data_IF_329660326536
#
_entry.id   IF_329660326536
#
_cell.length_a   1.000
_cell.length_b   1.000
_cell.length_c   1.000
_cell.angle_alpha   90.00
_cell.angle_beta   90.00
_cell.angle_gamma   90.00
#
_symmetry.space_group_name_H-M   'P 1'
#
loop_
_entity.id
_entity.type
_entity.pdbx_description
1 polymer ?
#
# COMPACT_ATOMS: atom_id res chain seq x y z
N UNK A 1 -5.63 -41.91 15.78
CA UNK A 1 -4.92 -41.13 16.40
C UNK A 1 -5.12 -39.86 15.73
N UNK A 2 -5.52 -38.93 16.59
CA UNK A 2 -6.01 -37.74 15.99
C UNK A 2 -4.79 -36.40 16.18
N UNK A 3 -4.37 -36.10 15.24
CA UNK A 3 -3.46 -35.12 15.42
C UNK A 3 -4.15 -33.72 16.03
N UNK A 4 -3.43 -33.40 17.18
CA UNK A 4 -4.22 -32.24 17.74
C UNK A 4 -3.56 -31.05 17.23
N UNK A 5 -5.25 -30.83 16.07
CA UNK A 5 -4.73 -28.90 15.82
C UNK A 5 -3.97 -28.00 16.91
N UNK A 6 -2.37 -27.99 17.09
CA UNK A 6 -2.01 -26.64 17.68
C UNK A 6 -2.73 -25.48 17.73
N UNK A 7 -3.28 -25.11 18.86
CA UNK A 7 -4.59 -23.76 19.29
C UNK A 7 -3.97 -22.42 19.31
N UNK A 8 -3.87 -21.80 17.58
CA UNK A 8 -3.27 -20.77 17.24
C UNK A 8 -4.14 -20.05 18.66
N UNK A 9 -3.52 -19.45 19.80
CA UNK A 9 -3.44 -18.28 20.40
C UNK A 9 -4.28 -17.28 19.73
N UNK A 10 -5.44 -16.30 20.34
CA UNK A 10 -5.90 -15.66 20.18
C UNK A 10 -5.36 -14.33 20.23
N UNK A 11 -5.12 -13.86 19.80
CA UNK A 11 -4.75 -12.18 19.80
C UNK A 11 -5.46 -11.45 20.91
N UNK A 12 -4.48 -10.67 21.88
CA UNK A 12 -5.22 -9.83 22.80
C UNK A 12 -5.52 -8.69 22.18
N UNK A 13 -6.18 -8.28 23.91
CA UNK A 13 -6.49 -6.42 23.07
C UNK A 13 -5.05 -5.55 23.17
N UNK A 14 -3.96 -6.00 23.35
CA UNK A 14 -2.98 -5.39 23.57
C UNK A 14 -1.92 -6.02 22.74
N UNK A 15 -1.94 -7.22 22.53
CA UNK A 15 -1.43 -7.23 21.18
C UNK A 15 -2.34 -6.84 19.66
N UNK A 16 -3.38 -6.12 19.63
CA UNK A 16 -4.27 -5.51 18.57
C UNK A 16 -3.47 -4.23 18.52
N UNK A 17 -3.50 -3.88 19.73
CA UNK A 17 -3.10 -2.10 20.06
C UNK A 17 -2.05 -1.93 19.19
N UNK A 18 -0.86 -2.83 19.79
CA UNK A 18 0.44 -2.61 19.18
C UNK A 18 0.53 -3.43 17.72
N UNK A 19 -0.31 -3.95 17.32
CA UNK A 19 -0.37 -4.04 15.93
C UNK A 19 -0.97 -2.66 15.52
N UNK A 20 -1.72 -2.21 15.47
CA UNK A 20 -2.37 -0.82 15.05
C UNK A 20 -1.06 0.19 15.14
N UNK A 21 -0.82 0.54 16.20
CA UNK A 21 0.77 1.30 16.86
C UNK A 21 1.34 1.17 16.03
N UNK A 22 2.32 -0.28 15.61
CA UNK A 22 2.62 -0.31 14.28
C UNK A 22 2.33 0.25 13.35
N UNK A 23 1.54 0.45 12.98
CA UNK A 23 1.26 0.94 11.15
C UNK A 23 1.20 2.41 11.61
N UNK A 24 1.07 3.21 12.38
CA UNK A 24 1.65 4.36 12.77
C UNK A 24 2.69 4.90 12.78
N UNK A 25 3.58 4.00 12.91
CA UNK A 25 4.80 4.20 13.01
C UNK A 25 5.08 3.88 11.58
N UNK A 26 4.90 2.31 11.03
CA UNK A 26 5.41 2.66 9.29
C UNK A 26 4.90 3.69 8.79
N UNK A 27 3.33 4.09 8.82
CA UNK A 27 3.42 5.37 8.27
C UNK A 27 4.27 6.79 8.64
N UNK A 28 5.01 6.79 9.51
CA UNK A 28 6.32 7.65 9.65
C UNK A 28 7.31 7.34 9.08
N UNK A 29 7.45 6.34 9.28
CA UNK A 29 8.70 5.63 7.92
C UNK A 29 8.21 6.08 6.35
N UNK A 30 7.12 5.50 5.95
CA UNK A 30 7.13 6.19 4.64
C UNK A 30 6.92 8.00 4.15
N UNK A 31 6.68 8.38 5.38
CA UNK A 31 6.93 10.03 5.37
C UNK A 31 8.50 10.57 4.74
N UNK A 32 9.38 9.92 5.82
CA UNK A 32 10.87 9.82 5.60
C UNK A 32 11.22 9.68 3.97
N UNK A 33 10.42 9.22 2.91
CA UNK A 33 10.99 8.81 2.11
C UNK A 33 11.43 10.13 1.60
N UNK A 34 12.31 10.39 0.33
CA UNK A 34 12.84 11.16 -0.93
C UNK A 34 11.52 11.49 -0.92
N UNK A 35 11.53 13.38 -1.43
CA UNK A 35 10.57 14.00 -2.17
C UNK A 35 10.01 13.21 -3.51
N UNK A 36 9.56 12.81 -4.19
CA UNK A 36 9.11 12.80 -5.76
C UNK A 36 8.85 14.46 -5.87
N UNK A 37 9.57 14.29 -7.48
CA UNK A 37 8.79 15.26 -7.97
C UNK A 37 7.28 15.83 -8.16
N UNK A 38 7.06 17.19 -7.90
CA UNK A 38 5.96 17.59 -7.52
C UNK A 38 4.50 17.07 -8.36
N UNK A 39 5.05 16.40 -10.06
CA UNK A 39 4.01 15.64 -10.59
C UNK A 39 4.05 14.58 -10.44
N UNK A 40 4.96 13.80 -9.63
CA UNK A 40 4.92 12.42 -9.31
C UNK A 40 4.08 12.18 -7.86
N UNK A 41 3.48 10.87 -7.46
CA UNK A 41 2.94 10.31 -6.81
C UNK A 41 3.84 8.95 -5.97
N UNK A 42 3.94 8.73 -4.77
CA UNK A 42 4.15 7.20 -4.43
C UNK A 42 3.90 6.10 -5.57
N UNK A 43 2.61 6.36 -5.36
CA UNK A 43 2.11 4.86 -6.13
C UNK A 43 2.53 5.18 -7.62
N UNK A 44 2.55 6.24 -8.29
CA UNK A 44 3.12 5.99 -9.74
C UNK A 44 4.52 4.97 -9.18
N UNK A 45 5.90 5.89 -8.77
CA UNK A 45 7.01 4.99 -8.53
C UNK A 45 6.43 3.38 -8.18
N UNK A 46 5.66 2.90 -7.48
CA UNK A 46 5.10 1.89 -7.32
C UNK A 46 4.51 0.80 -8.28
N UNK A 47 3.91 1.70 -9.82
CA UNK A 47 3.44 1.19 -10.99
C UNK A 47 4.47 1.19 -12.02
N UNK A 48 5.54 1.95 -11.70
CA UNK A 48 6.89 2.25 -12.84
C UNK A 48 7.30 0.98 -12.26
N UNK A 49 7.14 0.08 -11.06
CA UNK A 49 8.64 -0.97 -10.38
C UNK A 49 8.09 -2.11 -11.18
N UNK A 50 6.52 -2.40 -10.66
CA UNK A 50 5.74 -3.51 -11.09
C UNK A 50 5.94 -3.36 -12.63
N UNK A 51 5.88 -2.75 -13.39
CA UNK A 51 5.60 -3.02 -15.18
C UNK A 51 7.52 -3.50 -15.22
N UNK A 52 8.31 -2.90 -14.66
CA UNK A 52 9.66 -3.22 -14.53
C UNK A 52 9.45 -4.89 -14.86
N UNK A 53 9.33 -5.02 -13.16
CA UNK A 53 9.47 -6.67 -12.75
C UNK A 53 8.97 -7.55 -13.78
N UNK A 54 7.75 -7.10 -13.80
CA UNK A 54 6.56 -8.09 -14.86
C UNK A 54 7.38 -8.48 -16.04
N UNK A 55 7.74 -7.52 -16.68
CA UNK A 55 8.56 -7.42 -17.84
C UNK A 55 10.02 -8.36 -17.73
N UNK A 56 10.59 -8.41 -16.86
CA UNK A 56 12.07 -8.43 -16.41
C UNK A 56 12.03 -10.01 -15.72
N UNK A 57 11.19 -10.33 -15.15
CA UNK A 57 10.83 -11.77 -15.11
C UNK A 57 10.19 -12.55 -16.07
N UNK A 58 9.83 -12.43 -17.15
CA UNK A 58 8.98 -12.98 -18.33
C UNK A 58 10.04 -13.64 -19.13
N UNK A 59 11.45 -13.05 -19.29
CA UNK A 59 12.34 -13.30 -19.54
C UNK A 59 12.03 -12.91 -21.18
N UNK A 60 11.18 -12.82 -21.22
CA UNK A 60 10.38 -11.90 -23.42
C UNK A 60 11.33 -11.01 -24.18
N UNK A 61 11.19 -11.09 -24.84
CA UNK A 61 11.90 -9.94 -25.60
C UNK A 61 10.92 -8.76 -25.89
N UNK A 62 9.93 -9.30 -25.89
CA UNK A 62 8.34 -8.59 -26.00
C UNK A 62 7.81 -8.16 -24.59
N UNK A 63 7.29 -6.22 -24.32
CA UNK A 63 6.43 -6.80 -23.20
C UNK A 63 5.34 -7.05 -22.81
N UNK A 64 5.32 -7.82 -21.29
CA UNK A 64 3.96 -8.70 -21.02
C UNK A 64 3.22 -8.51 -20.33
N UNK A 65 3.75 -7.36 -19.27
CA UNK A 65 3.20 -6.68 -17.94
C UNK A 65 1.69 -6.02 -18.71
N UNK A 66 0.23 -6.21 -17.82
CA UNK A 66 -0.87 -5.77 -18.44
C UNK A 66 -1.16 -5.64 -16.64
N UNK A 67 -2.28 -4.53 -17.16
CA UNK A 67 -3.02 -4.20 -16.25
C UNK A 67 -3.45 -4.82 -14.83
N UNK A 68 -4.03 -6.60 -15.47
CA UNK A 68 -4.58 -7.15 -14.51
C UNK A 68 -2.96 -7.63 -13.75
N UNK A 69 -1.89 -8.13 -14.21
CA UNK A 69 -0.78 -8.50 -13.65
C UNK A 69 0.08 -7.29 -12.65
N UNK A 70 -0.28 -6.25 -12.83
CA UNK A 70 -0.16 -5.05 -11.91
C UNK A 70 -0.96 -4.86 -10.66
N UNK A 71 -2.15 -5.37 -11.11
CA UNK A 71 -3.33 -5.39 -9.93
C UNK A 71 -2.85 -6.40 -8.98
N UNK A 72 -2.08 -7.65 -9.39
CA UNK A 72 -2.53 -8.79 -8.61
C UNK A 72 -0.92 -8.49 -7.58
N UNK A 73 0.10 -7.82 -8.89
CA UNK A 73 1.06 -7.89 -7.94
C UNK A 73 1.16 -6.52 -6.73
N UNK A 74 0.27 -5.53 -7.22
CA UNK A 74 0.44 -4.73 -6.03
C UNK A 74 -0.89 -4.82 -5.45
N UNK A 75 -1.11 -5.81 -5.36
CA UNK A 75 -2.99 -6.15 -4.54
C UNK A 75 -4.05 -4.73 -5.13
N UNK A 76 -3.63 -3.99 -5.69
CA UNK A 76 -4.58 -2.81 -6.08
C UNK A 76 -5.41 -2.99 -7.25
N UNK A 77 -7.09 -2.75 -6.87
CA UNK A 77 -7.82 -2.84 -7.87
C UNK A 77 -7.70 -2.52 -9.16
N UNK A 78 -8.06 -3.13 -10.39
CA UNK A 78 -7.42 -2.98 -11.76
C UNK A 78 -7.99 -1.58 -12.45
N UNK A 79 -9.06 -1.14 -11.99
CA UNK A 79 -9.40 0.56 -12.09
C UNK A 79 -8.60 1.51 -11.43
N UNK A 80 -7.90 1.38 -10.48
CA UNK A 80 -7.13 1.89 -9.54
C UNK A 80 -5.92 2.02 -10.49
N UNK A 81 -5.36 1.01 -10.80
CA UNK A 81 -4.00 0.81 -11.98
C UNK A 81 -4.59 1.32 -13.20
N UNK A 82 -5.57 0.95 -14.17
CA UNK A 82 -5.90 1.36 -14.92
C UNK A 82 -5.77 3.07 -15.02
N UNK A 83 -6.62 4.09 -14.27
CA UNK A 83 -5.91 5.19 -13.70
C UNK A 83 -4.44 5.74 -13.50
N UNK A 84 -3.78 5.10 -12.65
CA UNK A 84 -2.67 5.33 -12.66
C UNK A 84 -1.29 4.99 -13.84
N UNK A 85 -1.50 3.74 -14.57
CA UNK A 85 -1.15 3.79 -16.05
C UNK A 85 -1.71 4.99 -17.11
N UNK A 86 -2.77 5.18 -17.30
CA UNK A 86 -3.25 6.84 -18.05
C UNK A 86 -2.66 8.15 -17.50
N UNK A 87 -2.26 7.81 -16.27
CA UNK A 87 -1.39 9.05 -15.53
C UNK A 87 -0.19 9.15 -16.15
N UNK A 88 0.32 7.85 -16.01
CA UNK A 88 1.86 7.76 -16.91
C UNK A 88 2.16 8.02 -18.08
N UNK A 89 1.34 7.30 -19.14
CA UNK A 89 1.03 7.73 -20.22
C UNK A 89 1.01 9.09 -20.69
N UNK A 90 0.14 9.81 -19.77
CA UNK A 90 -0.09 10.92 -20.19
C UNK A 90 1.21 12.16 -19.93
N UNK A 91 2.55 11.43 -18.78
CA UNK A 91 3.43 12.06 -18.52
C UNK A 91 4.64 11.53 -19.33
N UNK A 92 4.42 10.52 -20.21
CA UNK A 92 5.61 10.05 -20.98
C UNK A 92 6.56 8.89 -20.70
N UNK A 93 6.07 8.50 -19.09
CA UNK A 93 6.61 7.41 -18.65
C UNK A 93 6.23 5.46 -18.85
N UNK A 94 5.57 6.08 -19.41
CA UNK A 94 4.67 4.26 -20.12
C UNK A 94 3.82 4.40 -21.29
N UNK A 95 4.41 3.13 -22.35
CA UNK A 95 4.12 3.15 -23.68
C UNK A 95 3.42 1.83 -23.54
N UNK A 96 2.01 2.17 -24.04
CA UNK A 96 0.91 1.31 -24.23
C UNK A 96 1.04 0.49 -25.48
N UNK A 97 1.18 -0.99 -26.15
CA UNK A 97 1.60 -1.64 -26.86
C UNK A 97 0.33 -2.86 -26.93
N UNK A 98 -0.68 -2.24 -28.65
CA UNK A 98 -1.72 -3.63 -28.49
C UNK A 98 -1.05 -4.47 -29.24
N UNK A 99 -1.80 -5.76 -28.53
CA UNK A 99 -1.56 -7.06 -29.35
C UNK A 99 -1.79 -6.89 -30.81
N UNK A 100 -1.15 -7.50 -31.94
CA UNK A 100 -1.15 -7.82 -33.18
C UNK A 100 -2.18 -9.07 -33.13
N UNK A 101 -1.86 -9.87 -32.58
CA UNK A 101 -3.13 -11.22 -32.54
C UNK A 101 -4.66 -11.05 -31.50
N UNK A 102 -4.01 -10.34 -30.57
CA UNK A 102 -5.75 -10.33 -29.39
C UNK A 102 -5.64 -8.63 -29.81
N UNK A 103 -6.48 -8.19 -30.60
CA UNK A 103 -6.63 -6.87 -29.76
C UNK A 103 -7.20 -6.14 -28.84
N UNK A 104 -7.51 -6.97 -27.84
CA UNK A 104 -8.08 -6.91 -27.08
C UNK A 104 -6.84 -6.33 -26.03
N UNK A 105 -5.81 -7.00 -26.35
CA UNK A 105 -4.61 -7.75 -25.24
C UNK A 105 -3.50 -6.39 -25.13
N UNK A 106 -3.23 -5.42 -24.06
CA UNK A 106 -2.47 -4.42 -24.19
C UNK A 106 -1.46 -4.20 -23.36
N UNK A 107 0.00 -4.57 -23.72
CA UNK A 107 0.57 -4.35 -22.84
C UNK A 107 1.52 -3.54 -22.58
N UNK A 108 2.15 -3.38 -21.75
CA UNK A 108 2.77 -1.91 -20.91
C UNK A 108 4.46 -2.40 -20.95
N UNK A 109 5.57 -0.95 -21.25
CA UNK A 109 6.61 -0.83 -21.23
C UNK A 109 7.09 0.57 -20.13
N UNK A 110 7.94 0.62 -20.01
CA UNK A 110 8.82 1.90 -19.65
C UNK A 110 9.27 2.45 -20.82
N UNK A 111 9.49 4.27 -20.31
CA UNK A 111 10.01 4.69 -21.25
C UNK A 111 11.55 4.39 -20.53
N UNK A 112 12.51 4.91 -21.00
CA UNK A 112 14.13 5.50 -20.64
C UNK A 112 14.09 6.43 -19.52
N UNK A 113 13.18 7.40 -19.39
CA UNK A 113 12.95 8.39 -18.46
C UNK A 113 12.29 6.92 -17.05
N UNK A 114 11.21 6.79 -17.63
CA UNK A 114 10.78 6.01 -16.36
C UNK A 114 11.90 5.07 -15.73
N UNK A 115 12.52 4.46 -16.59
CA UNK A 115 13.81 4.01 -16.21
C UNK A 115 14.56 4.18 -15.09
N UNK A 116 15.00 5.19 -15.18
CA UNK A 116 15.91 6.37 -14.71
C UNK A 116 15.16 6.63 -13.54
N UNK A 117 14.06 7.12 -13.54
CA UNK A 117 13.00 7.30 -12.24
C UNK A 117 13.38 6.11 -11.30
N UNK A 118 13.19 4.91 -11.48
CA UNK A 118 13.18 3.71 -11.15
C UNK A 118 14.63 3.36 -10.54
N UNK A 119 15.26 3.60 -11.48
CA UNK A 119 16.95 3.60 -10.91
C UNK A 119 16.95 4.34 -10.23
N UNK A 120 16.66 5.53 -9.92
CA UNK A 120 17.08 6.75 -8.71
C UNK A 120 16.26 6.26 -7.27
N UNK A 121 14.85 6.04 -7.72
CA UNK A 121 14.29 5.91 -6.23
C UNK A 121 13.73 4.65 -5.70
N UNK A 122 13.70 3.88 -6.63
CA UNK A 122 13.77 2.01 -6.26
C UNK A 122 14.77 1.76 -5.82
N UNK A 123 16.20 1.35 -7.14
CA UNK A 123 17.27 0.72 -6.46
C UNK A 123 18.26 1.53 -6.15
N UNK A 124 18.86 2.54 -6.51
CA UNK A 124 19.95 2.88 -5.61
C UNK A 124 19.47 3.19 -3.93
N UNK A 125 18.00 4.12 -4.37
CA UNK A 125 17.61 4.05 -2.76
C UNK A 125 17.31 3.21 -1.96
N UNK A 126 17.00 1.42 -2.64
CA UNK A 126 17.04 0.80 -1.38
C UNK A 126 18.20 -0.06 -1.51
N UNK A 127 19.74 0.13 -2.32
CA UNK A 127 21.25 0.12 -1.76
C UNK A 127 21.32 0.63 -0.59
N UNK A 128 21.11 2.26 -0.64
CA UNK A 128 21.31 2.76 0.92
C UNK A 128 20.83 2.65 2.13
N UNK A 129 19.41 2.18 1.78
CA UNK A 129 18.58 1.59 2.75
C UNK A 129 19.07 0.36 3.24
N UNK A 130 19.75 -1.02 2.55
CA UNK A 130 20.11 -1.81 3.27
C UNK A 130 21.03 -1.49 4.18
N UNK A 131 22.14 -0.73 3.56
CA UNK A 131 22.92 0.05 4.62
C UNK A 131 22.58 0.10 6.19
N UNK A 132 21.61 1.55 5.99
CA UNK A 132 20.24 2.11 7.21
C UNK A 132 20.24 0.98 8.06
N UNK A 133 19.38 -0.09 7.03
CA UNK A 133 18.65 -1.22 7.89
C UNK A 133 19.69 -2.58 8.18
N UNK A 134 20.84 -2.37 8.34
CA UNK A 134 21.57 -3.37 8.77
C UNK A 134 21.37 -4.06 10.18
N UNK A 135 21.18 -3.09 10.90
CA UNK A 135 20.49 -4.23 11.95
C UNK A 135 18.95 -5.11 12.11
N UNK A 136 18.45 -4.86 11.14
CA UNK A 136 17.22 -5.64 11.24
C UNK A 136 17.34 -7.19 11.03
N UNK A 137 17.11 -8.26 11.44
CA UNK A 137 17.83 -9.55 11.16
C UNK A 137 16.73 -9.95 9.78
N UNK A 138 16.88 -10.53 9.06
CA UNK A 138 16.28 -10.83 7.50
C UNK A 138 14.99 -11.53 8.12
N UNK A 139 14.81 -12.51 9.15
CA UNK A 139 13.81 -12.98 9.39
C UNK A 139 12.64 -12.18 10.04
N UNK A 140 12.88 -10.77 10.82
CA UNK A 140 11.93 -10.02 11.06
C UNK A 140 11.31 -9.35 9.98
N UNK A 141 12.39 -9.20 8.95
CA UNK A 141 11.76 -8.42 7.92
C UNK A 141 10.62 -9.21 7.23
N UNK A 142 10.76 -10.43 6.75
CA UNK A 142 9.95 -11.95 6.22
C UNK A 142 8.92 -11.23 7.17
N UNK A 143 8.70 -11.62 8.37
CA UNK A 143 7.81 -11.81 9.45
C UNK A 143 6.45 -10.58 9.13
N UNK A 144 7.59 -9.40 9.41
CA UNK A 144 6.97 -7.98 9.42
C UNK A 144 5.85 -8.13 7.88
N UNK A 145 6.64 -8.08 7.13
CA UNK A 145 5.96 -7.89 5.49
C UNK A 145 4.69 -8.95 5.84
N UNK A 146 4.72 -10.43 6.04
CA UNK A 146 3.58 -11.35 6.02
C UNK A 146 2.49 -10.62 7.09
N UNK A 147 2.88 -10.06 8.32
CA UNK A 147 2.05 -9.80 9.16
C UNK A 147 1.42 -8.89 8.91
N UNK A 148 1.69 -7.79 7.97
CA UNK A 148 1.06 -6.55 6.98
C UNK A 148 -0.02 -6.98 6.24
N UNK A 149 0.62 -8.02 5.07
CA UNK A 149 -0.18 -8.44 4.33
C UNK A 149 -1.39 -9.24 4.86
N UNK A 150 -1.27 -9.68 6.18
CA UNK A 150 -2.71 -10.66 6.63
C UNK A 150 -3.19 -9.59 7.41
N UNK A 151 -2.96 -8.77 8.27
CA UNK A 151 -3.98 -7.20 8.63
C UNK A 151 -4.83 -7.11 7.13
N UNK A 152 -3.57 -6.58 5.94
CA UNK A 152 -4.54 -5.70 4.88
C UNK A 152 -5.51 -6.69 4.58
N UNK A 153 -5.64 -8.32 4.35
CA UNK A 153 -6.47 -9.06 3.54
C UNK A 153 -7.38 -9.03 4.57
N UNK A 154 -7.34 -9.62 6.23
CA UNK A 154 -8.35 -9.83 6.76
C UNK A 154 -8.93 -8.87 7.25
N UNK A 155 -8.63 -7.51 7.31
CA UNK A 155 -9.14 -6.08 7.63
C UNK A 155 -10.42 -5.81 6.27
N UNK A 156 -9.64 -6.17 5.51
CA UNK A 156 -10.37 -5.85 3.86
C UNK A 156 -11.47 -6.43 3.67
N UNK A 157 -11.30 -7.97 4.31
CA UNK A 157 -12.20 -8.87 4.02
C UNK A 157 -13.84 -8.19 5.36
N UNK A 158 -13.22 -7.71 6.22
CA UNK A 158 -14.59 -7.72 7.16
C UNK A 158 -14.93 -5.54 7.04
N UNK A 159 -14.46 -5.21 5.72
CA UNK A 159 -14.92 -4.16 5.29
C UNK A 159 -16.91 -4.02 5.47
N UNK A 160 -17.12 -4.99 5.51
CA UNK A 160 -18.91 -4.67 5.70
C UNK A 160 -19.18 -5.74 6.68
N UNK A 161 -18.42 -6.16 7.64
CA UNK A 161 -18.88 -6.67 9.21
C UNK A 161 -19.78 -5.57 9.69
N UNK A 162 -20.74 -6.55 10.35
CA UNK A 162 -21.72 -5.51 11.37
C UNK A 162 -21.49 -4.93 12.35
N UNK A 163 -20.39 -5.31 12.97
CA UNK A 163 -19.45 -4.06 14.08
C UNK A 163 -19.33 -2.91 13.29
N UNK A 164 -18.21 -2.63 12.12
CA UNK A 164 -18.12 -1.71 11.36
C UNK A 164 -19.13 -0.63 10.90
N UNK A 165 -20.25 -1.57 10.43
CA UNK A 165 -21.62 -1.07 10.17
C UNK A 165 -22.32 -0.04 11.15
N UNK A 166 -22.14 -0.72 12.46
CA UNK A 166 -22.88 -0.56 13.57
C UNK A 166 -22.00 0.60 14.36
N UNK A 167 -20.89 0.84 14.29
CA UNK A 167 -19.96 2.15 14.90
C UNK A 167 -19.80 3.23 14.30
N UNK A 168 -19.90 2.65 12.29
CA UNK A 168 -19.77 4.17 11.41
C UNK A 168 -21.08 4.78 11.79
N UNK A 169 -22.20 4.29 12.07
CA UNK A 169 -23.66 4.70 12.42
C UNK A 169 -23.90 5.33 13.42
N UNK A 170 -23.38 4.86 14.82
CA UNK A 170 -23.76 5.02 15.83
C UNK A 170 -22.07 6.33 16.44
N UNK A 171 -21.51 6.29 16.21
CA UNK A 171 -20.13 7.16 16.44
C UNK A 171 -19.96 8.82 16.31
N UNK A 172 -20.60 9.31 15.06
CA UNK A 172 -20.62 10.43 14.84
C UNK A 172 -21.26 11.24 15.87
N UNK A 173 -22.42 11.10 15.99
CA UNK A 173 -23.38 11.36 16.92
C UNK A 173 -23.16 11.67 18.49
N UNK A 174 -22.43 10.22 18.76
CA UNK A 174 -22.18 10.55 20.08
C UNK A 174 -20.74 10.82 20.51
N UNK A 175 -19.96 11.07 19.26
CA UNK A 175 -18.54 11.77 19.60
C UNK A 175 -18.67 13.43 19.80
N UNK A 176 -19.88 13.60 18.52
CA UNK A 176 -20.52 15.22 18.54
C UNK A 176 -21.09 15.70 19.97
N UNK A 177 -21.86 14.43 20.50
CA UNK A 177 -22.30 14.94 21.79
C UNK A 177 -21.21 15.69 23.16
N UNK A 178 -20.17 14.44 23.15
CA UNK A 178 -19.32 14.24 23.88
C UNK A 178 -18.22 16.11 23.53
N UNK A 179 -18.06 16.12 21.97
CA UNK A 179 -17.13 17.42 21.98
C UNK A 179 -17.98 18.68 22.59
N UNK A 180 -19.25 18.53 22.00
CA UNK A 180 -20.37 19.87 22.68
C UNK A 180 -20.64 19.93 24.20
N UNK A 181 -20.47 18.85 25.10
CA UNK A 181 -20.29 18.98 26.69
C UNK A 181 -18.88 20.16 27.43
N UNK A 182 -17.56 19.48 26.48
CA UNK A 182 -16.63 20.06 26.69
C UNK A 182 -16.60 21.33 26.42
N UNK A 183 -17.49 22.21 25.37
CA UNK A 183 -16.55 23.22 24.36
C UNK A 183 -18.24 24.47 25.84
N UNK A 184 -19.09 24.01 26.37
CA UNK A 184 -19.57 24.01 27.60
C UNK A 184 -19.18 24.57 29.17
N UNK A 185 -17.91 23.76 29.30
CA UNK A 185 -17.69 23.74 30.34
C UNK A 185 -15.99 24.36 30.49
N UNK A 186 -15.34 24.53 29.26
CA UNK A 186 -14.84 26.04 28.77
C UNK A 186 -15.18 27.31 29.23
N UNK A 187 -16.42 27.44 28.86
CA UNK A 187 -16.76 29.40 28.64
C UNK A 187 -17.28 29.67 29.78
N UNK A 188 -17.40 28.63 31.42
CA UNK A 188 -17.44 28.83 32.10
C UNK A 188 -16.90 28.84 33.39
N UNK A 189 -15.17 28.91 32.67
CA UNK A 189 -13.91 28.70 33.93
C UNK A 189 -13.65 30.08 33.01
N UNK A 190 -13.97 31.02 32.67
CA UNK A 190 -13.46 32.04 31.95
C UNK A 190 -13.82 33.29 32.79
N UNK A 191 -15.23 33.20 33.50
CA UNK A 191 -15.31 34.50 33.96
C UNK A 191 -15.80 34.32 35.80
N UNK A 192 -14.45 34.53 36.13
CA UNK A 192 -14.45 34.96 37.78
C UNK A 192 -13.05 35.40 37.76
#
# INVERSE_FOLDING_TARGET
>A
MTESRSGRRQLSLDDVRDLIDACWTAKRITEALPELPRSMKPRHVHVIDAIWNLNHQAESPTPVARVSGISAFLGVTAPSITRLVNELVGKGLVVKHASETDGRAVTLSLTEAAEEIRELYVHQFHEHLCGVLSGIDPQDAVTTVATLQAMHRLMGADRGGEWTTQVADAWPAHVETLMAGDESRSHTATKQ
#
